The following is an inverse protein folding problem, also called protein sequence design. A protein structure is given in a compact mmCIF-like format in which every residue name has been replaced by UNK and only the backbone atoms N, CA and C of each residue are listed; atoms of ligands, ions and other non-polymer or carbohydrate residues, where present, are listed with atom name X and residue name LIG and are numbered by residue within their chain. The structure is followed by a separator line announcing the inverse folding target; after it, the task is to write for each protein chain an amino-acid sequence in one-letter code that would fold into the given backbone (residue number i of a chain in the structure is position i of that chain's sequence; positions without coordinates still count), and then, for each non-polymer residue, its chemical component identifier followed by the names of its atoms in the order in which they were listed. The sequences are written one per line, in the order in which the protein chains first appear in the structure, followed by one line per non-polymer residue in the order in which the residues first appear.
data_IF_063007825114
#
_entry.id   IF_063007825114
#
_cell.length_a   1.000
_cell.length_b   1.000
_cell.length_c   1.000
_cell.angle_alpha   90.00
_cell.angle_beta   90.00
_cell.angle_gamma   90.00
#
_symmetry.space_group_name_H-M   'P 1'
#
loop_
_entity.id
_entity.type
_entity.pdbx_description
1 polymer ?
#
# COMPACT_ATOMS: atom_id res chain seq x y z
N UNK A 1 41.60 -21.18 -6.47
CA UNK A 1 40.84 -20.17 -5.46
C UNK A 1 40.68 -18.62 -6.40
N UNK A 2 41.30 -18.43 -7.61
CA UNK A 2 40.81 -17.20 -8.03
C UNK A 2 39.70 -16.95 -9.07
N UNK A 3 39.67 -18.28 -9.66
CA UNK A 3 38.08 -18.48 -10.04
C UNK A 3 36.69 -18.18 -9.43
N UNK A 4 36.74 -19.01 -8.07
CA UNK A 4 35.75 -19.55 -7.29
C UNK A 4 35.29 -18.26 -6.46
N UNK A 5 36.89 -17.36 -5.81
CA UNK A 5 36.16 -16.00 -5.43
C UNK A 5 35.54 -14.96 -6.59
N UNK A 6 36.04 -14.87 -7.55
CA UNK A 6 35.56 -14.16 -8.53
C UNK A 6 34.09 -14.45 -8.63
N UNK A 7 33.50 -15.89 -9.33
CA UNK A 7 32.69 -16.15 -9.46
C UNK A 7 31.19 -15.91 -8.14
N UNK A 8 31.69 -16.04 -7.03
CA UNK A 8 31.02 -15.81 -5.71
C UNK A 8 31.04 -14.44 -5.66
N UNK A 9 31.63 -13.41 -5.78
CA UNK A 9 32.16 -11.90 -5.59
C UNK A 9 30.47 -11.56 -6.84
N UNK A 10 30.89 -12.14 -8.21
CA UNK A 10 29.64 -11.66 -9.27
C UNK A 10 28.42 -11.75 -8.94
N UNK A 11 28.42 -13.12 -8.15
CA UNK A 11 27.07 -13.36 -7.79
C UNK A 11 26.43 -12.83 -6.42
N UNK A 12 27.05 -12.21 -5.55
CA UNK A 12 26.65 -11.29 -4.64
C UNK A 12 26.16 -10.21 -5.31
N UNK A 13 26.97 -9.67 -6.22
CA UNK A 13 26.85 -7.74 -6.93
C UNK A 13 25.93 -8.19 -7.65
N UNK A 14 25.38 -8.80 -8.53
CA UNK A 14 24.27 -9.10 -9.55
C UNK A 14 22.76 -9.51 -8.53
N UNK A 15 22.80 -9.91 -7.43
CA UNK A 15 21.89 -10.20 -6.16
C UNK A 15 21.31 -8.62 -5.71
N UNK A 16 22.53 -8.16 -5.75
CA UNK A 16 22.42 -6.35 -4.81
C UNK A 16 21.80 -5.48 -5.68
N UNK A 17 22.40 -5.64 -7.37
CA UNK A 17 21.94 -4.82 -8.21
C UNK A 17 20.08 -5.20 -8.39
N UNK A 18 19.90 -6.61 -8.67
CA UNK A 18 18.98 -6.77 -8.21
C UNK A 18 17.74 -6.25 -7.48
N UNK A 19 17.69 -5.96 -6.28
CA UNK A 19 17.33 -5.62 -5.41
C UNK A 19 17.32 -4.16 -5.74
N UNK A 20 18.37 -3.84 -5.64
CA UNK A 20 18.44 -2.10 -6.04
C UNK A 20 17.42 -2.01 -7.37
N UNK A 21 17.88 -2.28 -8.31
CA UNK A 21 16.68 -2.38 -9.14
C UNK A 21 15.10 -2.32 -9.31
N UNK A 22 14.73 -2.83 -8.38
CA UNK A 22 13.61 -3.41 -7.63
C UNK A 22 13.33 -3.07 -6.37
N UNK A 23 13.47 -1.74 -5.83
CA UNK A 23 13.53 -1.38 -4.71
C UNK A 23 12.10 -1.37 -3.88
N UNK A 24 10.76 -1.48 -5.12
CA UNK A 24 9.21 -2.15 -4.57
C UNK A 24 9.70 -3.76 -3.75
N UNK A 25 10.25 -4.16 -4.33
CA UNK A 25 10.13 -5.49 -3.41
C UNK A 25 11.07 -5.27 -2.48
N UNK A 26 11.49 -4.50 -1.68
CA UNK A 26 11.82 -4.65 -0.36
C UNK A 26 10.98 -3.32 0.30
N UNK A 27 10.30 -2.46 -0.40
CA UNK A 27 8.86 -2.00 0.37
C UNK A 27 7.51 -2.43 0.70
N UNK A 28 7.39 -2.17 1.98
CA UNK A 28 6.11 -3.00 2.40
C UNK A 28 4.91 -2.90 1.64
N UNK A 29 4.63 -3.68 1.32
CA UNK A 29 3.31 -3.93 -0.24
C UNK A 29 2.03 -3.32 0.94
N UNK A 30 1.58 -1.98 0.08
CA UNK A 30 0.13 -1.16 0.51
C UNK A 30 -0.91 -2.78 1.09
N UNK A 31 -0.88 -2.92 2.35
CA UNK A 31 -2.17 -3.58 2.66
C UNK A 31 -3.41 -2.73 2.11
N UNK A 32 -3.87 -3.86 1.29
CA UNK A 32 -4.84 -3.01 0.24
C UNK A 32 -6.31 -3.47 1.84
N UNK A 33 -7.09 -2.21 1.64
CA UNK A 33 -8.16 -2.50 2.97
C UNK A 33 -8.96 -3.51 2.42
N UNK A 34 -9.48 -4.18 3.25
CA UNK A 34 -10.70 -4.99 2.70
C UNK A 34 -11.86 -4.30 2.51
N UNK A 35 -12.75 -4.90 1.65
CA UNK A 35 -14.21 -4.36 1.27
C UNK A 35 -15.09 -4.38 2.73
N UNK A 36 -14.95 -5.33 3.43
CA UNK A 36 -15.36 -5.07 5.00
C UNK A 36 -14.92 -3.81 5.53
N UNK A 37 -13.97 -4.20 5.48
CA UNK A 37 -13.18 -2.61 6.32
C UNK A 37 -13.64 -1.21 6.11
N UNK A 38 -13.24 -1.15 4.34
CA UNK A 38 -14.19 -0.12 4.24
C UNK A 38 -15.66 0.71 4.45
N UNK A 39 -16.59 -0.59 4.34
CA UNK A 39 -17.78 -0.51 4.55
C UNK A 39 -18.44 -0.16 6.44
N UNK A 40 -17.73 -0.47 6.63
CA UNK A 40 -17.64 -0.71 8.30
C UNK A 40 -17.02 0.80 8.50
N UNK A 41 -16.26 1.16 8.21
CA UNK A 41 -15.65 2.68 8.70
C UNK A 41 -16.55 3.80 8.32
N UNK A 42 -16.56 4.54 9.69
CA UNK A 42 -17.02 5.47 10.25
C UNK A 42 -16.60 7.24 9.60
N UNK A 43 -17.29 7.32 8.44
CA UNK A 43 -16.76 8.94 7.90
C UNK A 43 -17.11 10.10 8.75
N UNK A 44 -16.15 11.00 9.21
CA UNK A 44 -16.83 12.41 9.53
C UNK A 44 -16.99 12.85 8.45
N UNK A 45 -18.43 13.62 8.33
CA UNK A 45 -18.77 14.65 7.56
C UNK A 45 -17.91 16.07 7.85
N UNK A 46 -17.11 16.69 7.19
CA UNK A 46 -16.67 18.06 7.05
C UNK A 46 -17.90 19.31 6.87
N UNK A 47 -19.12 19.27 6.54
CA UNK A 47 -20.17 19.76 6.06
C UNK A 47 -20.17 20.37 7.49
N UNK A 48 -21.05 21.35 7.27
CA UNK A 48 -21.83 22.23 8.69
C UNK A 48 -21.85 21.16 9.27
N UNK A 49 -23.18 20.38 9.42
CA UNK A 49 -24.03 19.37 9.83
C UNK A 49 -23.06 18.43 10.49
N UNK A 50 -21.94 18.21 10.57
CA UNK A 50 -21.03 17.72 11.64
C UNK A 50 -21.32 16.08 11.89
N UNK A 51 -21.94 15.42 10.87
CA UNK A 51 -21.95 13.86 11.49
C UNK A 51 -21.34 12.52 11.20
N UNK A 52 -21.55 11.72 11.78
CA UNK A 52 -20.85 10.71 11.62
C UNK A 52 -21.56 9.68 10.68
N UNK A 53 -21.14 8.89 9.08
CA UNK A 53 -21.43 8.78 8.11
C UNK A 53 -21.12 7.49 8.15
N UNK A 54 -21.77 5.94 8.40
CA UNK A 54 -20.95 4.96 7.85
C UNK A 54 -20.95 4.99 6.01
N UNK A 55 -19.29 4.29 5.62
CA UNK A 55 -19.16 4.69 4.58
C UNK A 55 -20.20 3.96 3.29
N UNK A 56 -20.45 2.46 4.25
CA UNK A 56 -21.95 1.45 3.12
C UNK A 56 -22.45 2.78 2.71
N UNK A 57 -23.24 3.53 3.52
CA UNK A 57 -24.67 4.20 3.37
C UNK A 57 -24.27 5.45 1.81
N UNK A 58 -23.09 5.34 2.13
CA UNK A 58 -22.69 6.32 1.13
C UNK A 58 -22.62 6.18 -0.13
N UNK A 59 -22.15 4.70 -0.53
CA UNK A 59 -21.74 3.75 -1.34
C UNK A 59 -23.33 3.43 -2.10
N UNK A 60 -24.36 2.92 -1.24
CA UNK A 60 -25.96 2.50 -1.48
C UNK A 60 -26.61 3.81 -1.67
N UNK A 61 -26.44 5.25 -1.39
CA UNK A 61 -26.77 6.13 -1.23
C UNK A 61 -26.71 6.90 -2.58
N UNK A 62 -25.47 7.44 -3.37
CA UNK A 62 -24.72 7.85 -4.10
C UNK A 62 -23.64 6.87 -4.98
N UNK A 63 -23.73 5.76 -4.44
CA UNK A 63 -22.67 4.89 -5.72
C UNK A 63 -21.35 5.83 -5.20
N UNK A 64 -21.21 6.46 -4.05
CA UNK A 64 -20.13 6.77 -4.04
C UNK A 64 -18.33 5.65 -3.87
N UNK A 65 -17.39 6.06 -4.15
CA UNK A 65 -16.12 5.59 -3.82
C UNK A 65 -15.40 5.91 -2.85
N UNK A 66 -15.19 5.36 -1.77
CA UNK A 66 -14.34 5.51 -0.58
C UNK A 66 -12.98 4.96 -0.85
N UNK A 67 -11.96 5.90 -0.65
CA UNK A 67 -10.56 5.21 -0.94
C UNK A 67 -9.88 5.47 0.28
N UNK A 68 -9.26 4.78 0.88
CA UNK A 68 -8.49 4.93 2.32
C UNK A 68 -6.95 5.26 1.33
N UNK A 69 -6.36 7.09 1.63
CA UNK A 69 -5.35 6.88 1.05
C UNK A 69 -3.76 7.24 2.03
N UNK A 70 -3.14 6.56 2.23
CA UNK A 70 -2.17 6.77 3.03
C UNK A 70 -1.19 8.19 2.79
N UNK A 71 -1.17 9.32 3.64
CA UNK A 71 -0.56 10.21 3.40
C UNK A 71 1.38 9.60 3.71
N UNK A 72 2.01 10.00 2.70
CA UNK A 72 4.00 9.53 2.53
C UNK A 72 4.12 10.65 3.21
N UNK A 73 4.89 10.14 4.09
CA UNK A 73 5.21 11.02 5.08
C UNK A 73 5.62 9.85 6.55
#
# INVERSE_FOLDING_TARGET
MGVWSLGLGAVGAAIVGIFFANTDLCLSKVAQASMDYLEDADLQSTAEDGGVIKAKSLWEASGAVVMAVRRPG
#
